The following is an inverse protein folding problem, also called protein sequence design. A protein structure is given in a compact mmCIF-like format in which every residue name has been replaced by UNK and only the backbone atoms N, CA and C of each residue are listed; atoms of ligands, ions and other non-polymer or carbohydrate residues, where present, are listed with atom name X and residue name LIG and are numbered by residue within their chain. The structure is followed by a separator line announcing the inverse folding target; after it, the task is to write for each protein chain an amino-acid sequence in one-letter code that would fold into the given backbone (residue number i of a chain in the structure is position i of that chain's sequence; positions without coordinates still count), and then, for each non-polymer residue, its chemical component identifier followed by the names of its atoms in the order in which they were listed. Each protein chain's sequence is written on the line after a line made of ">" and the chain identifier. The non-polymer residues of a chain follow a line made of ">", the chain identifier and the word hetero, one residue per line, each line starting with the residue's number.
data_IF_779069993712
#
_entry.id   IF_779069993712
#
_cell.length_a   1.000
_cell.length_b   1.000
_cell.length_c   1.000
_cell.angle_alpha   90.00
_cell.angle_beta   90.00
_cell.angle_gamma   90.00
#
_symmetry.space_group_name_H-M   'P 1'
#
loop_
_entity.id
_entity.type
_entity.pdbx_description
1 polymer ?
#
# COMPACT_ATOMS: atom_id res chain seq x y z
N UNK A 1 71.42 50.50 26.66
CA UNK A 1 71.39 49.12 26.33
C UNK A 1 70.35 48.67 26.96
N UNK A 2 69.46 48.51 26.45
CA UNK A 2 67.91 47.61 26.51
C UNK A 2 67.19 46.77 25.51
N UNK A 3 67.16 45.56 25.57
CA UNK A 3 66.84 44.72 24.59
C UNK A 3 65.29 44.61 24.61
N UNK A 4 64.51 44.51 23.67
CA UNK A 4 62.93 44.25 23.74
C UNK A 4 63.14 42.61 24.17
N UNK A 5 62.08 42.42 24.68
CA UNK A 5 60.96 41.07 25.15
C UNK A 5 60.15 41.35 23.69
N UNK A 6 60.56 39.79 23.38
CA UNK A 6 59.45 39.65 22.38
C UNK A 6 58.72 38.09 22.85
N UNK A 7 57.11 39.00 23.30
CA UNK A 7 56.25 37.89 23.52
C UNK A 7 55.58 37.21 22.29
N UNK A 8 56.24 35.75 22.64
CA UNK A 8 54.99 34.81 21.58
C UNK A 8 54.12 34.61 21.71
N UNK A 9 52.92 35.27 21.00
CA UNK A 9 51.50 35.12 20.81
C UNK A 9 51.07 33.66 20.55
N UNK A 10 50.59 32.79 21.42
CA UNK A 10 49.84 31.57 20.73
C UNK A 10 49.04 32.03 20.52
N UNK A 11 48.86 31.07 19.67
CA UNK A 11 47.73 30.88 17.91
C UNK A 11 46.95 29.71 19.04
N UNK A 12 46.07 30.13 19.60
CA UNK A 12 44.99 29.37 19.98
C UNK A 12 44.64 29.12 18.50
N UNK A 13 44.62 27.72 17.81
CA UNK A 13 43.84 27.19 16.87
C UNK A 13 42.89 26.92 17.21
N UNK A 14 41.77 27.38 17.44
CA UNK A 14 40.11 27.12 17.06
C UNK A 14 40.52 25.72 16.32
N UNK A 15 39.60 24.61 16.87
CA UNK A 15 38.99 23.69 16.14
C UNK A 15 38.32 23.93 15.28
N UNK A 16 38.42 24.04 14.23
CA UNK A 16 37.28 24.23 13.19
C UNK A 16 36.26 23.04 13.13
N UNK A 17 35.26 24.10 13.10
CA UNK A 17 34.08 23.44 13.92
C UNK A 17 33.26 22.82 12.55
N UNK A 18 34.07 21.47 11.90
CA UNK A 18 33.24 21.11 11.23
C UNK A 18 31.95 21.18 11.17
N UNK A 19 31.46 22.24 10.27
CA UNK A 19 29.86 22.71 9.99
C UNK A 19 29.75 21.66 9.12
N UNK A 20 27.89 21.03 9.85
CA UNK A 20 27.52 19.55 9.06
C UNK A 20 27.34 19.79 7.54
N UNK A 21 28.41 19.15 6.80
CA UNK A 21 28.09 19.01 5.24
C UNK A 21 26.07 18.91 4.94
N UNK A 22 25.46 20.23 4.86
CA UNK A 22 24.04 20.26 4.28
C UNK A 22 24.36 19.23 3.05
N UNK A 23 23.87 18.42 3.21
CA UNK A 23 23.10 17.35 1.64
C UNK A 23 22.09 18.45 0.96
N UNK A 24 22.33 19.73 0.34
CA UNK A 24 21.63 19.90 -0.28
C UNK A 24 22.42 19.78 -1.68
N UNK A 25 22.11 18.87 -2.70
CA UNK A 25 22.60 19.09 -3.76
C UNK A 25 20.92 19.13 -4.52
N UNK A 26 20.27 19.88 -5.03
CA UNK A 26 19.25 19.67 -5.74
C UNK A 26 18.73 18.28 -6.23
N UNK A 27 19.69 17.44 -6.93
CA UNK A 27 19.55 15.92 -7.18
C UNK A 27 19.32 15.39 -6.05
N UNK A 28 19.73 15.33 -5.08
CA UNK A 28 18.97 14.52 -3.70
C UNK A 28 17.68 14.65 -2.93
N UNK A 29 17.52 16.02 -3.05
CA UNK A 29 15.97 16.17 -2.86
C UNK A 29 15.44 15.38 -3.97
N UNK A 30 15.69 15.75 -5.17
CA UNK A 30 14.60 15.21 -6.40
C UNK A 30 14.65 13.82 -6.04
N UNK A 31 15.53 13.00 -5.53
CA UNK A 31 15.20 11.53 -5.73
C UNK A 31 15.26 11.45 -4.46
N UNK A 32 14.77 11.88 -3.08
CA UNK A 32 14.34 11.19 -2.41
C UNK A 32 12.98 11.55 -2.17
N UNK A 33 12.65 12.80 -2.58
CA UNK A 33 11.21 12.91 -3.35
C UNK A 33 10.12 11.96 -3.90
N UNK A 34 11.16 11.44 -5.58
CA UNK A 34 10.65 10.46 -6.32
C UNK A 34 10.54 9.03 -5.42
N UNK A 35 11.52 8.33 -4.59
CA UNK A 35 11.40 7.66 -3.88
C UNK A 35 10.33 7.54 -3.00
N UNK A 36 10.06 8.40 -2.45
CA UNK A 36 8.75 8.71 -1.55
C UNK A 36 7.38 8.77 -2.65
N UNK A 37 7.28 9.24 -3.62
CA UNK A 37 6.18 9.21 -4.48
C UNK A 37 5.83 7.82 -4.62
N UNK A 38 6.92 6.94 -5.35
CA UNK A 38 6.58 5.97 -6.07
C UNK A 38 5.93 5.07 -4.81
N UNK A 39 6.93 4.86 -3.51
CA UNK A 39 6.32 3.81 -1.80
C UNK A 39 5.09 4.77 -1.82
N UNK A 40 4.70 6.00 -1.74
CA UNK A 40 3.05 5.99 -1.49
C UNK A 40 2.12 5.77 -2.84
N UNK A 41 2.71 5.98 -4.18
CA UNK A 41 1.91 5.12 -5.07
C UNK A 41 1.42 3.69 -5.11
N UNK A 42 2.86 3.36 -4.65
CA UNK A 42 2.35 1.83 -4.12
C UNK A 42 1.42 1.70 -2.67
N UNK A 43 1.83 2.08 -2.31
CA UNK A 43 0.70 2.09 -0.83
C UNK A 43 -0.58 2.04 -0.91
N UNK A 44 -0.57 3.33 -2.14
CA UNK A 44 -2.16 4.07 -2.65
C UNK A 44 -3.04 2.56 -3.05
N UNK A 45 -2.02 2.00 -4.41
CA UNK A 45 -2.67 1.05 -4.77
C UNK A 45 -3.12 -0.20 -3.98
N UNK A 46 -2.41 -0.29 -3.26
CA UNK A 46 -2.52 -1.91 -2.24
C UNK A 46 -3.46 -1.37 -1.12
N UNK A 47 -3.67 -0.75 -0.96
CA UNK A 47 -5.16 0.21 -0.53
C UNK A 47 -5.76 -0.28 -0.59
N UNK A 48 -6.24 0.52 -2.10
CA UNK A 48 -7.03 0.40 -3.09
C UNK A 48 -7.73 -1.21 -3.18
N UNK A 49 -6.55 -1.86 -3.70
CA UNK A 49 -6.66 -3.44 -4.08
C UNK A 49 -7.13 -4.28 -2.32
N UNK A 50 -6.65 -3.69 -0.98
CA UNK A 50 -7.08 -3.94 -0.08
C UNK A 50 -8.84 -3.80 0.09
N UNK A 51 -9.34 -2.65 -0.46
CA UNK A 51 -10.67 -2.32 0.03
C UNK A 51 -11.81 -3.02 -1.05
N UNK A 52 -10.41 -3.43 -1.89
CA UNK A 52 -11.86 -4.31 -3.31
C UNK A 52 -11.76 -5.21 -3.00
N UNK A 53 -11.13 -6.13 -2.21
CA UNK A 53 -10.69 -7.31 -1.62
C UNK A 53 -11.41 -8.09 -0.42
N UNK A 54 -10.86 -7.25 0.57
CA UNK A 54 -11.26 -7.32 2.16
C UNK A 54 -13.17 -8.11 2.12
N UNK A 55 -14.00 -6.69 1.71
CA UNK A 55 -15.18 -7.35 1.57
C UNK A 55 -15.89 -8.70 1.26
N UNK A 56 -14.82 -9.20 0.31
CA UNK A 56 -14.86 -10.59 -0.02
C UNK A 56 -15.19 -11.61 1.00
N UNK A 57 -14.17 -11.46 2.05
CA UNK A 57 -14.46 -12.03 3.41
C UNK A 57 -15.41 -12.24 4.26
N UNK A 58 -16.63 -11.12 3.75
CA UNK A 58 -17.74 -10.61 4.55
C UNK A 58 -19.07 -11.40 4.27
N UNK A 59 -18.56 -12.30 2.45
CA UNK A 59 -19.00 -13.06 1.87
C UNK A 59 -20.19 -11.71 0.92
N UNK A 60 -19.72 -10.41 0.60
CA UNK A 60 -19.72 -9.42 -0.26
C UNK A 60 -19.09 -9.81 -1.77
N UNK A 61 -19.50 -9.31 -2.34
CA UNK A 61 -18.82 -10.23 -3.88
C UNK A 61 -18.43 -8.34 -4.54
N UNK A 62 -17.55 -8.49 -5.73
CA UNK A 62 -17.15 -7.14 -5.97
C UNK A 62 -17.37 -7.44 -7.91
N UNK A 63 -17.98 -6.75 -8.48
CA UNK A 63 -18.27 -6.36 -9.82
C UNK A 63 -17.24 -5.18 -10.69
N UNK A 64 -16.53 -5.64 -11.88
CA UNK A 64 -16.41 -4.61 -12.91
C UNK A 64 -17.35 -3.64 -13.60
N UNK A 65 -17.12 -2.90 -13.72
CA UNK A 65 -18.33 -1.44 -14.48
C UNK A 65 -17.65 -1.85 -16.04
N UNK A 66 -18.06 -2.73 -16.92
CA UNK A 66 -17.63 -2.43 -18.27
C UNK A 66 -18.61 -1.80 -19.17
N UNK A 67 -19.56 -0.97 -19.04
CA UNK A 67 -20.34 -0.17 -19.30
C UNK A 67 -20.32 1.33 -19.15
N UNK A 68 -20.63 2.48 -20.01
CA UNK A 68 -20.87 3.70 -19.68
C UNK A 68 -22.32 4.31 -19.19
N UNK A 69 -22.70 2.97 -19.03
CA UNK A 69 -23.97 3.52 -18.66
C UNK A 69 -24.88 4.20 -17.36
N UNK A 70 -23.42 4.02 -16.20
CA UNK A 70 -23.15 4.61 -15.04
C UNK A 70 -22.36 6.08 -14.93
N UNK A 71 -22.01 6.04 -15.92
CA UNK A 71 -21.24 7.59 -16.03
C UNK A 71 -22.31 9.06 -15.61
N UNK A 72 -21.50 9.84 -15.43
CA UNK A 72 -20.16 9.90 -14.65
C UNK A 72 -19.91 9.61 -13.45
N UNK A 73 -20.68 8.98 -12.75
CA UNK A 73 -20.70 9.02 -11.36
C UNK A 73 -19.76 7.44 -10.76
N UNK A 74 -19.74 6.23 -11.68
CA UNK A 74 -19.01 5.23 -11.52
C UNK A 74 -18.75 5.20 -13.18
N UNK A 75 -16.93 5.35 -12.91
CA UNK A 75 -16.77 5.57 -14.48
C UNK A 75 -16.10 3.90 -14.79
N UNK A 76 -16.10 3.93 -16.00
CA UNK A 76 -15.72 2.23 -16.82
C UNK A 76 -14.55 1.91 -16.49
N UNK A 77 -14.51 0.36 -15.78
CA UNK A 77 -13.11 0.09 -15.26
C UNK A 77 -12.92 0.33 -14.24
N UNK A 78 -13.74 1.14 -13.25
CA UNK A 78 -14.01 0.97 -11.46
C UNK A 78 -14.78 -0.52 -11.10
N UNK A 79 -14.32 -0.81 -9.92
CA UNK A 79 -14.79 -1.80 -9.32
C UNK A 79 -16.01 -1.29 -8.02
N UNK A 80 -17.27 -2.31 -8.76
CA UNK A 80 -18.04 -1.81 -7.41
C UNK A 80 -18.23 -3.00 -6.00
N UNK A 81 -18.27 -2.92 -5.33
CA UNK A 81 -18.07 -4.05 -4.26
C UNK A 81 -19.60 -3.91 -3.57
N UNK A 82 -20.18 -4.75 -4.03
CA UNK A 82 -21.70 -5.42 -3.41
C UNK A 82 -21.85 -6.05 -2.27
N UNK A 83 -22.45 -5.80 -1.45
CA UNK A 83 -23.04 -6.38 -0.37
C UNK A 83 -24.79 -7.06 -0.51
N UNK A 84 -25.12 -8.13 -0.23
CA UNK A 84 -26.03 -8.73 -0.09
C UNK A 84 -26.98 -8.02 0.66
N UNK A 85 -28.48 -7.76 -0.01
CA UNK A 85 -29.36 -7.01 0.74
C UNK A 85 -30.93 -7.63 0.68
N UNK A 86 -31.07 -7.57 1.77
CA UNK A 86 -32.97 -7.46 1.97
C UNK A 86 -33.56 -6.31 1.04
N UNK A 87 -34.70 -6.49 1.21
CA UNK A 87 -35.70 -6.05 0.83
C UNK A 87 -35.61 -4.68 1.57
N UNK A 88 -35.56 -4.48 2.91
CA UNK A 88 -35.81 -3.17 3.61
C UNK A 88 -34.85 -2.05 2.81
N UNK A 89 -33.95 -2.64 2.26
CA UNK A 89 -32.56 -1.70 1.83
C UNK A 89 -32.74 -1.35 0.63
N UNK A 90 -33.95 -1.87 -0.38
CA UNK A 90 -33.94 -1.82 -1.62
C UNK A 90 -35.22 -0.20 -1.84
N UNK A 91 -34.23 0.76 -1.36
CA UNK A 91 -34.94 2.14 -1.58
C UNK A 91 -34.49 2.86 -3.01
N UNK A 92 -34.55 3.98 -3.33
CA UNK A 92 -35.22 4.69 -4.30
C UNK A 92 -33.18 5.75 -4.06
N UNK A 93 -32.83 5.90 -5.06
CA UNK A 93 -31.67 6.32 -5.10
C UNK A 93 -30.20 5.33 -5.02
N UNK A 94 -30.64 4.07 -4.58
CA UNK A 94 -29.47 2.89 -4.35
C UNK A 94 -29.19 2.29 -5.36
N UNK A 95 -27.78 1.73 -5.87
CA UNK A 95 -27.49 1.50 -6.52
C UNK A 95 -27.17 -0.10 -6.30
N UNK A 96 -28.14 -0.61 -7.35
CA UNK A 96 -28.36 -2.30 -7.22
C UNK A 96 -27.17 -2.62 -8.14
N UNK A 97 -26.82 -4.20 -7.99
CA UNK A 97 -26.81 -5.28 -8.97
C UNK A 97 -28.04 -6.29 -9.31
N UNK A 98 -28.03 -6.23 -10.22
CA UNK A 98 -29.24 -7.42 -10.51
C UNK A 98 -29.65 -8.61 -11.88
N UNK A 99 -30.00 -9.63 -11.93
CA UNK A 99 -29.90 -10.04 -13.23
C UNK A 99 -30.73 -9.02 -14.10
N UNK A 100 -30.28 -9.19 -15.41
CA UNK A 100 -30.66 -8.65 -16.44
C UNK A 100 -32.10 -9.42 -16.66
N UNK A 101 -33.20 -8.13 -16.50
CA UNK A 101 -34.55 -9.08 -17.29
C UNK A 101 -34.58 -8.98 -18.75
N UNK A 102 -33.62 -8.33 -19.67
CA UNK A 102 -33.43 -8.27 -21.04
C UNK A 102 -32.89 -9.02 -21.31
N UNK A 103 -31.66 -9.58 -21.05
CA UNK A 103 -30.86 -10.40 -21.27
C UNK A 103 -30.26 -11.87 -20.38
N UNK A 104 -31.06 -12.78 -19.89
CA UNK A 104 -30.54 -13.32 -19.50
C UNK A 104 -28.76 -14.24 -18.95
N UNK A 105 -29.00 -14.28 -18.20
CA UNK A 105 -27.24 -14.62 -17.39
C UNK A 105 -26.30 -13.30 -17.49
N UNK A 106 -26.91 -12.18 -18.13
CA UNK A 106 -26.17 -10.99 -17.54
C UNK A 106 -26.38 -10.39 -15.81
N UNK A 107 -25.37 -9.93 -15.67
CA UNK A 107 -25.49 -8.80 -14.16
C UNK A 107 -25.81 -7.04 -14.67
N UNK A 108 -26.61 -6.89 -14.20
CA UNK A 108 -26.97 -5.16 -14.49
C UNK A 108 -26.51 -4.15 -13.33
N UNK A 109 -25.67 -3.19 -13.54
CA UNK A 109 -25.53 -2.53 -11.85
C UNK A 109 -26.51 -1.23 -12.78
N UNK A 110 -27.46 -0.77 -12.18
CA UNK A 110 -28.07 -0.01 -12.32
C UNK A 110 -28.80 0.52 -10.77
N UNK A 111 -29.15 2.40 -10.86
CA UNK A 111 -29.47 3.16 -9.65
C UNK A 111 -30.98 2.86 -9.46
N UNK A 112 -31.86 2.30 -8.61
CA UNK A 112 -33.55 2.42 -8.11
C UNK A 112 -33.97 3.70 -8.27
N UNK A 113 -34.86 3.90 -9.55
CA UNK A 113 -35.67 5.71 -9.84
C UNK A 113 -36.40 5.62 -8.47
N UNK A 114 -37.56 4.46 -8.88
CA UNK A 114 -38.98 4.24 -8.01
C UNK A 114 -38.79 2.79 -7.76
N UNK A 115 -39.70 2.60 -6.75
CA UNK A 115 -40.66 1.44 -6.44
C UNK A 115 -42.35 1.83 -6.98
N UNK A 116 -42.73 0.68 -7.67
CA UNK A 116 -43.73 0.37 -8.12
C UNK A 116 -44.79 -0.33 -7.29
N UNK A 117 -46.42 0.49 -7.66
CA UNK A 117 -47.12 -0.31 -6.41
C UNK A 117 -46.90 -1.71 -6.27
N UNK A 118 -46.49 -2.65 -7.78
CA UNK A 118 -46.13 -4.14 -6.72
C UNK A 118 -45.34 -4.36 -6.27
N UNK A 119 -44.07 -3.51 -5.73
CA UNK A 119 -42.95 -3.48 -4.80
C UNK A 119 -41.66 -4.17 -6.24
N UNK A 120 -42.46 -4.00 -7.60
CA UNK A 120 -40.93 -4.21 -8.47
C UNK A 120 -40.44 -2.48 -8.40
N UNK A 121 -39.17 -2.86 -8.66
CA UNK A 121 -37.67 -1.33 -9.11
C UNK A 121 -37.68 -1.34 -10.28
N UNK A 122 -37.82 0.29 -10.35
CA UNK A 122 -37.59 1.30 -12.04
C UNK A 122 -36.07 1.32 -11.85
N UNK A 123 -35.61 0.85 -12.49
CA UNK A 123 -33.92 1.24 -12.30
C UNK A 123 -34.09 2.11 -13.57
N UNK A 124 -32.71 2.99 -13.53
CA UNK A 124 -31.73 3.76 -14.38
C UNK A 124 -30.38 3.75 -14.24
N UNK A 125 -30.16 3.17 -15.85
CA UNK A 125 -28.44 4.47 -15.81
C UNK A 125 -28.21 5.48 -15.52
N UNK A 126 -27.00 6.05 -14.80
CA UNK A 126 -26.93 7.51 -14.73
C UNK A 126 -26.82 8.20 -15.87
N UNK A 127 -26.00 7.70 -16.84
CA UNK A 127 -25.91 8.06 -18.13
C UNK A 127 -27.19 8.29 -19.31
N UNK A 128 -27.83 7.30 -18.62
CA UNK A 128 -29.68 6.74 -20.10
C UNK A 128 -30.39 8.14 -19.55
N UNK A 129 -30.95 8.79 -20.75
CA UNK A 129 -31.97 9.37 -20.86
C UNK A 129 -33.72 8.51 -19.99
N UNK A 130 -33.84 7.97 -20.51
CA UNK A 130 -34.81 7.34 -20.08
C UNK A 130 -34.19 6.11 -19.09
N UNK A 131 -35.23 5.36 -18.12
CA UNK A 131 -35.60 4.48 -17.14
C UNK A 131 -35.57 2.94 -18.45
N UNK A 132 -34.91 1.91 -17.38
CA UNK A 132 -34.80 0.58 -17.89
C UNK A 132 -36.40 -0.13 -18.76
N UNK A 133 -36.28 -0.54 -19.62
CA UNK A 133 -37.23 -1.18 -20.30
C UNK A 133 -38.26 -2.01 -19.82
N UNK A 134 -37.91 -3.16 -18.45
CA UNK A 134 -38.13 -4.43 -17.48
C UNK A 134 -37.89 -3.69 -16.47
N UNK A 135 -38.98 -3.75 -15.66
CA UNK A 135 -38.48 -3.22 -13.99
C UNK A 135 -38.04 -4.62 -13.41
N UNK A 136 -37.71 -4.83 -12.33
CA UNK A 136 -36.32 -5.81 -11.69
C UNK A 136 -37.46 -5.60 -10.40
N UNK A 137 -37.86 -7.16 -10.19
CA UNK A 137 -37.98 -7.89 -8.86
C UNK A 137 -37.16 -7.74 -7.86
N UNK A 138 -37.61 -7.93 -7.08
CA UNK A 138 -36.38 -7.87 -5.78
C UNK A 138 -35.69 -9.19 -5.22
N UNK A 139 -36.70 -10.22 -6.20
CA UNK A 139 -35.80 -12.10 -6.05
C UNK A 139 -34.78 -11.31 -7.21
N UNK A 140 -34.53 -10.51 -8.05
CA UNK A 140 -33.44 -10.66 -8.98
C UNK A 140 -32.21 -9.63 -8.61
N UNK A 141 -32.61 -8.68 -7.33
CA UNK A 141 -31.32 -8.59 -6.87
C UNK A 141 -30.28 -9.16 -6.62
N UNK A 142 -29.12 -9.18 -6.29
CA UNK A 142 -27.92 -9.65 -5.94
C UNK A 142 -27.52 -8.91 -4.94
N UNK A 143 -27.72 -7.39 -4.76
CA UNK A 143 -27.09 -6.65 -3.74
C UNK A 143 -27.40 -5.22 -4.06
N UNK A 144 -26.69 -4.53 -2.85
CA UNK A 144 -26.73 -3.06 -3.62
C UNK A 144 -24.84 -2.45 -3.64
N UNK A 145 -24.47 -1.34 -4.18
CA UNK A 145 -23.33 -1.26 -4.38
C UNK A 145 -22.84 -0.53 -3.05
N UNK A 146 -21.94 -0.60 -2.27
CA UNK A 146 -21.76 0.22 -0.90
C UNK A 146 -20.27 0.79 -1.00
N UNK A 147 -19.29 0.28 -1.71
CA UNK A 147 -17.97 0.76 -2.40
C UNK A 147 -17.76 0.89 -3.45
N UNK A 148 -16.89 2.30 -3.89
CA UNK A 148 -16.97 2.47 -5.53
C UNK A 148 -14.70 2.42 -5.18
N UNK A 149 -14.34 1.59 -6.44
CA UNK A 149 -13.01 1.55 -6.35
C UNK A 149 -12.82 1.77 -7.32
N UNK A 150 -12.47 3.11 -7.91
CA UNK A 150 -11.94 3.14 -9.25
C UNK A 150 -10.86 3.09 -9.96
N UNK A 151 -10.86 3.09 -11.10
CA UNK A 151 -9.55 2.32 -11.79
C UNK A 151 -9.65 1.21 -12.21
N UNK A 152 -9.57 0.08 -10.61
CA UNK A 152 -9.27 -1.00 -10.46
C UNK A 152 -9.15 -2.37 -11.09
N UNK A 153 -11.04 -1.86 -12.09
CA UNK A 153 -11.24 -2.64 -12.98
C UNK A 153 -10.30 -2.80 -14.44
N UNK A 154 -9.46 -1.41 -14.10
CA UNK A 154 -9.11 -1.38 -15.99
C UNK A 154 -8.38 -2.90 -16.50
N UNK A 155 -6.97 -3.12 -15.71
CA UNK A 155 -6.00 -4.54 -16.14
C UNK A 155 -7.09 -5.92 -16.40
N UNK A 156 -8.56 -5.77 -15.50
CA UNK A 156 -9.17 -6.86 -15.73
C UNK A 156 -10.13 -6.68 -16.99
N UNK A 157 -10.44 -5.25 -17.28
CA UNK A 157 -11.24 -5.06 -18.49
C UNK A 157 -10.21 -4.97 -19.72
N UNK A 158 -9.01 -5.01 -19.70
CA UNK A 158 -8.21 -4.86 -20.73
C UNK A 158 -7.72 -6.11 -21.03
N UNK A 159 -7.52 -7.62 -20.08
CA UNK A 159 -7.63 -8.65 -20.26
C UNK A 159 -8.97 -9.21 -21.73
N UNK A 160 -9.88 -8.71 -20.91
CA UNK A 160 -11.19 -9.35 -21.11
C UNK A 160 -11.81 -8.78 -23.06
N UNK A 161 -11.05 -7.51 -22.92
CA UNK A 161 -11.36 -6.69 -24.20
C UNK A 161 -10.24 -6.95 -25.14
N UNK A 162 -8.75 -7.81 -24.79
CA UNK A 162 -7.67 -8.26 -25.24
C UNK A 162 -6.70 -7.34 -25.29
N UNK A 163 -6.89 -6.06 -25.16
CA UNK A 163 -5.95 -4.79 -25.17
C UNK A 163 -4.77 -4.39 -24.19
N UNK A 164 -3.88 -5.75 -25.00
CA UNK A 164 -2.73 -5.90 -24.39
C UNK A 164 -1.89 -4.41 -24.68
N UNK A 165 -1.74 -3.53 -25.06
CA UNK A 165 -0.94 -2.42 -24.81
C UNK A 165 -1.20 -1.52 -23.51
N UNK A 166 -2.74 -2.00 -22.76
CA UNK A 166 -3.18 -1.65 -22.12
C UNK A 166 -2.38 -1.72 -20.82
N UNK A 167 -2.31 -2.96 -20.94
CA UNK A 167 -1.65 -4.27 -19.63
C UNK A 167 -0.20 -3.95 -19.78
N UNK A 168 0.65 -3.61 -21.01
CA UNK A 168 2.05 -3.40 -20.96
C UNK A 168 2.22 -2.47 -20.42
N UNK A 169 1.26 -0.97 -20.33
CA UNK A 169 1.44 0.59 -19.91
C UNK A 169 1.31 -0.02 -18.28
N UNK A 170 0.09 -0.37 -17.88
CA UNK A 170 0.21 -1.15 -16.68
C UNK A 170 1.37 -1.28 -15.82
N UNK A 171 1.67 -2.50 -16.34
CA UNK A 171 2.94 -3.06 -16.02
C UNK A 171 3.85 -2.53 -15.68
N UNK A 172 4.50 -2.14 -16.74
CA UNK A 172 5.70 -1.00 -17.12
C UNK A 172 5.53 0.22 -15.98
N UNK A 173 4.24 0.76 -15.63
CA UNK A 173 3.97 1.75 -14.74
C UNK A 173 4.27 1.15 -13.24
N UNK A 174 4.06 -0.37 -12.99
CA UNK A 174 4.54 -1.00 -11.34
C UNK A 174 5.74 -1.43 -11.43
N UNK A 175 6.65 -1.71 -12.73
CA UNK A 175 8.07 -1.92 -13.06
C UNK A 175 8.61 -0.62 -12.21
N UNK A 176 8.19 0.48 -12.78
CA UNK A 176 8.91 2.01 -12.56
C UNK A 176 8.82 2.21 -11.26
N UNK A 177 7.42 1.93 -10.77
CA UNK A 177 7.44 2.10 -9.11
C UNK A 177 7.88 1.53 -8.52
N UNK A 178 8.29 -0.16 -8.42
CA UNK A 178 8.72 -0.32 -7.82
C UNK A 178 10.71 -0.45 -7.99
N UNK A 179 10.90 -0.15 -9.18
CA UNK A 179 12.61 0.30 -9.58
C UNK A 179 12.88 1.95 -8.67
N UNK A 180 11.90 2.75 -8.69
CA UNK A 180 11.65 3.89 -7.91
C UNK A 180 11.82 3.62 -6.31
N UNK A 181 11.76 2.68 -5.79
CA UNK A 181 11.99 2.68 -4.52
C UNK A 181 13.15 1.84 -4.20
N UNK A 182 13.97 1.14 -4.75
CA UNK A 182 15.05 0.82 -4.68
C UNK A 182 16.20 1.90 -5.10
N UNK A 183 16.11 2.68 -5.49
CA UNK A 183 17.26 3.95 -5.96
C UNK A 183 17.45 4.45 -4.46
N UNK A 184 16.47 4.41 -3.41
CA UNK A 184 16.96 5.33 -2.22
C UNK A 184 17.77 4.46 -1.18
N UNK A 185 17.35 2.92 -1.49
CA UNK A 185 17.97 1.81 -0.59
C UNK A 185 19.84 1.67 -1.35
N UNK A 186 20.02 1.84 -2.10
CA UNK A 186 21.72 1.61 -2.58
C UNK A 186 22.39 3.14 -2.42
N UNK A 187 21.76 4.26 -1.85
CA UNK A 187 22.48 5.58 -1.43
C UNK A 187 23.26 5.66 0.46
N UNK A 188 22.03 4.99 0.89
CA UNK A 188 22.23 4.95 2.19
C UNK A 188 23.07 3.98 2.88
N UNK A 189 23.67 3.33 2.10
CA UNK A 189 24.72 2.07 2.14
C UNK A 189 26.30 2.14 1.28
N UNK A 190 25.98 3.23 0.73
CA UNK A 190 27.31 3.76 -0.23
C UNK A 190 28.16 4.59 0.79
N UNK A 191 27.76 5.59 1.90
CA UNK A 191 28.39 6.28 2.51
C UNK A 191 28.86 5.79 3.92
N UNK A 192 28.71 3.93 3.99
CA UNK A 192 29.25 3.63 4.99
C UNK A 192 30.55 2.65 4.50
N UNK A 193 30.46 2.77 3.91
CA UNK A 193 31.96 1.63 2.82
C UNK A 193 33.21 2.83 2.23
N UNK A 194 33.23 4.07 3.04
CA UNK A 194 34.21 4.72 2.64
C UNK A 194 35.33 5.17 3.95
N UNK A 195 34.57 4.63 5.10
CA UNK A 195 35.79 4.67 6.31
C UNK A 195 36.65 3.26 6.20
N UNK A 196 36.76 3.28 5.10
CA UNK A 196 38.45 2.11 5.33
C UNK A 196 39.54 2.14 6.64
N UNK A 197 39.98 1.53 7.21
CA UNK A 197 40.68 1.61 8.34
C UNK A 197 42.24 2.25 7.94
N UNK A 198 42.03 3.39 8.54
CA UNK A 198 43.52 3.92 8.56
C UNK A 198 44.27 3.27 8.61
N UNK A 199 45.14 2.93 7.57
CA UNK A 199 46.52 2.15 8.20
C UNK A 199 47.58 3.06 8.78
N UNK A 200 47.44 3.09 10.00
CA UNK A 200 48.21 4.24 10.59
C UNK A 200 49.80 3.18 11.10
N UNK A 201 50.28 3.23 10.17
CA UNK A 201 52.01 2.42 10.05
C UNK A 201 52.60 3.59 10.65
N UNK A 202 51.99 3.54 12.03
CA UNK A 202 53.53 4.91 12.84
C UNK A 202 54.10 3.56 13.70
N UNK A 203 55.42 3.28 13.24
CA UNK A 203 56.24 3.11 14.36
C UNK A 203 56.35 3.49 15.59
N UNK A 204 56.40 2.82 17.00
CA UNK A 204 56.75 3.41 18.13
C UNK A 204 56.42 2.68 19.35
N UNK A 205 57.63 2.12 19.63
CA UNK A 205 57.93 1.20 20.87
C UNK A 205 57.73 1.74 22.08
N UNK A 206 56.87 0.87 23.04
CA UNK A 206 57.44 0.71 24.21
C UNK A 206 56.10 0.88 25.34
N UNK A 207 55.75 -0.35 25.91
CA UNK A 207 55.78 -0.12 26.97
C UNK A 207 53.95 -0.69 27.72
N UNK A 208 54.52 -2.25 28.19
CA UNK A 208 53.25 -2.52 29.60
C UNK A 208 52.50 -1.91 29.48
N UNK A 209 51.16 -2.66 29.62
CA UNK A 209 49.98 -2.29 30.48
C UNK A 209 49.20 -3.47 30.13
N UNK A 210 49.13 -4.39 31.41
CA UNK A 210 48.15 -5.52 31.41
C UNK A 210 46.47 -5.28 31.00
N UNK A 211 45.86 -6.22 29.56
CA UNK A 211 44.76 -6.01 29.55
C UNK A 211 44.03 -6.45 31.08
N UNK A 212 42.77 -5.53 31.44
CA UNK A 212 42.01 -5.96 32.28
C UNK A 212 40.83 -6.80 31.75
N UNK A 213 40.49 -8.42 32.25
CA UNK A 213 39.61 -8.95 31.48
C UNK A 213 38.50 -8.61 32.13
N UNK A 214 37.82 -8.06 31.20
CA UNK A 214 35.76 -7.68 31.71
C UNK A 214 35.01 -9.04 31.63
N UNK A 215 35.29 -10.00 33.27
CA UNK A 215 34.48 -11.18 32.99
C UNK A 215 32.84 -10.80 32.49
N UNK A 216 32.23 -11.00 31.67
CA UNK A 216 30.69 -11.19 31.44
C UNK A 216 30.62 -12.27 32.27
N UNK A 217 29.73 -12.26 33.03
CA UNK A 217 28.70 -13.35 33.94
C UNK A 217 27.93 -14.63 32.89
N UNK A 218 28.94 -15.80 32.94
CA UNK A 218 27.67 -16.78 32.07
C UNK A 218 26.82 -16.79 32.84
N UNK A 219 25.82 -17.16 31.77
CA UNK A 219 24.13 -17.57 32.69
C UNK A 219 24.30 -18.98 32.70
N UNK A 220 23.45 -19.12 33.88
CA UNK A 220 23.03 -20.19 34.89
C UNK A 220 22.81 -21.68 34.20
N UNK A 221 22.88 -22.92 33.79
CA UNK A 221 22.30 -23.43 33.13
C UNK A 221 20.63 -24.12 33.18
N UNK A 222 20.30 -24.34 32.41
CA UNK A 222 18.77 -24.79 32.40
C UNK A 222 18.07 -26.41 32.97
N UNK A 223 18.08 -25.88 33.63
CA UNK A 223 17.77 -27.56 34.47
C UNK A 223 16.20 -28.01 34.02
N UNK A 224 16.83 -28.97 33.08
CA UNK A 224 15.71 -29.96 32.89
C UNK A 224 14.61 -30.44 33.37
N UNK A 225 13.91 -29.80 34.04
CA UNK A 225 12.57 -30.59 34.66
C UNK A 225 11.77 -30.98 33.62
N UNK A 226 12.03 -32.74 34.21
CA UNK A 226 10.81 -33.32 33.66
C UNK A 226 9.00 -33.16 33.16
N UNK A 227 8.82 -33.71 32.45
CA UNK A 227 7.23 -33.40 32.87
C UNK A 227 6.48 -34.01 33.46
N UNK A 228 5.27 -33.30 34.34
CA UNK A 228 4.42 -34.92 35.28
C UNK A 228 3.51 -35.32 34.16
N UNK A 229 3.29 -36.64 35.00
CA UNK A 229 2.61 -38.08 34.35
C UNK A 229 0.86 -37.33 34.63
N UNK A 230 0.68 -37.45 33.55
CA UNK A 230 -1.67 -37.42 33.31
C UNK A 230 -2.30 -38.86 33.83
N UNK A 231 -2.65 -37.90 34.90
CA UNK A 231 -4.02 -38.99 35.42
C UNK A 231 -5.23 -39.55 34.69
N UNK A 232 -5.19 -40.53 34.66
CA UNK A 232 -6.23 -41.68 34.16
C UNK A 232 -7.79 -41.15 34.50
N UNK A 233 -8.61 -40.92 33.80
CA UNK A 233 -10.05 -40.49 33.44
C UNK A 233 -10.51 -41.90 33.13
N UNK A 234 -10.86 -43.03 33.91
CA UNK A 234 -11.74 -43.74 33.56
C UNK A 234 -13.25 -43.32 33.23
N UNK A 235 -13.29 -44.25 32.17
CA UNK A 235 -14.87 -44.72 31.63
C UNK A 235 -16.05 -44.21 32.64
N UNK A 236 -17.04 -43.89 32.25
CA UNK A 236 -18.24 -44.48 32.56
C UNK A 236 -19.59 -43.22 31.48
#
# INVERSE_FOLDING_TARGET
>A
MSAPLSTPADVIDDPEVDEPKRLRTPSVALRLIGANLCRAAIWFVVGLMFWGVAPLALGWHSTTVMSGSMEPRIPVGSVVVVMPAGDDLLTPWRVIQSDDPDHPGRLRLHRIESVDDAGSLVTKGDANQNHDSSPVTPAQVRGIGVVLVPFLGIPVKAVREGNWAVLAIVSLGAVIAAAGTRLDYRFIHADDQEEGPDDDSGTGAGSDTTPCPIDWPLAPPSDAGSPPSEPDRGRA
#
